data_IF_526474361401
#
_entry.id   IF_526474361401
#
_cell.length_a   1.000
_cell.length_b   1.000
_cell.length_c   1.000
_cell.angle_alpha   90.00
_cell.angle_beta   90.00
_cell.angle_gamma   90.00
#
_symmetry.space_group_name_H-M   'P 1'
#
loop_
_entity.id
_entity.type
_entity.pdbx_description
1 polymer ?
#
# COMPACT_ATOMS: atom_id res chain seq x y z
N UNK A 1 -15.48 -3.70 8.47
CA UNK A 1 -14.40 -3.04 7.23
C UNK A 1 -13.42 -2.30 7.74
N UNK A 2 -12.17 -1.88 7.89
CA UNK A 2 -11.05 -1.83 8.09
C UNK A 2 -10.60 -0.34 7.34
N UNK A 3 -10.42 0.63 8.06
CA UNK A 3 -9.78 1.60 7.79
C UNK A 3 -8.56 2.03 8.28
N UNK A 4 -7.96 3.16 6.98
CA UNK A 4 -6.14 3.58 7.12
C UNK A 4 -5.98 3.72 8.48
N UNK A 5 -6.93 4.43 9.54
CA UNK A 5 -6.31 4.64 10.56
C UNK A 5 -6.10 3.83 11.31
N UNK A 6 -6.59 2.15 11.52
CA UNK A 6 -6.83 0.71 12.16
C UNK A 6 -5.18 0.74 11.88
N UNK A 7 -4.61 1.21 10.49
CA UNK A 7 -3.15 0.54 10.77
C UNK A 7 -2.34 1.78 11.04
N UNK A 8 -2.67 2.86 10.84
CA UNK A 8 -1.59 3.98 11.02
C UNK A 8 -1.33 4.36 13.03
N UNK A 9 -1.96 3.68 13.35
CA UNK A 9 -1.89 3.61 15.08
C UNK A 9 -0.81 3.38 15.66
N UNK A 10 0.21 3.00 15.11
CA UNK A 10 1.78 2.83 15.79
C UNK A 10 2.40 3.33 14.93
N UNK A 11 2.45 4.16 14.15
CA UNK A 11 3.34 4.76 13.44
C UNK A 11 4.04 5.53 14.20
N UNK A 12 5.33 4.96 14.36
CA UNK A 12 6.11 6.10 15.01
C UNK A 12 6.07 7.25 14.70
N UNK A 13 6.44 8.44 15.54
CA UNK A 13 6.20 10.05 15.79
C UNK A 13 7.27 10.14 15.30
N UNK A 14 8.06 9.95 14.06
CA UNK A 14 9.15 10.28 13.48
C UNK A 14 9.20 11.90 12.66
N UNK A 15 9.10 13.02 13.33
CA UNK A 15 8.66 14.08 12.61
C UNK A 15 9.73 14.38 12.14
N UNK A 16 9.74 14.36 10.81
CA UNK A 16 10.26 15.73 9.91
C UNK A 16 12.06 15.59 10.25
N UNK A 17 12.82 14.66 9.60
CA UNK A 17 14.35 15.17 9.19
C UNK A 17 14.13 16.39 8.05
N UNK A 18 15.08 17.89 8.64
CA UNK A 18 15.28 18.23 7.89
C UNK A 18 14.78 18.82 6.57
N UNK A 19 13.18 18.95 6.62
CA UNK A 19 12.13 19.32 5.36
C UNK A 19 11.77 17.92 4.25
N UNK A 20 12.08 16.86 4.97
CA UNK A 20 11.75 15.81 3.98
C UNK A 20 10.45 15.06 4.83
N UNK A 21 9.61 14.72 4.12
CA UNK A 21 8.25 14.18 4.20
C UNK A 21 8.23 12.68 4.54
N UNK A 22 8.31 12.44 5.70
CA UNK A 22 7.91 10.95 6.14
C UNK A 22 6.22 10.17 5.64
N UNK A 23 6.80 8.80 4.55
CA UNK A 23 5.46 8.34 3.78
C UNK A 23 5.99 6.90 4.17
N UNK A 24 4.75 6.22 4.41
CA UNK A 24 4.54 4.62 4.01
C UNK A 24 4.94 4.27 2.73
N UNK A 25 5.79 3.03 2.34
CA UNK A 25 6.10 2.81 1.06
C UNK A 25 4.88 1.82 0.74
N UNK A 26 4.40 0.72 1.70
CA UNK A 26 3.40 0.60 1.27
C UNK A 26 1.99 1.09 2.01
N UNK A 27 1.13 1.98 1.25
CA UNK A 27 -0.03 2.72 1.87
C UNK A 27 -1.14 1.82 2.71
N UNK A 28 -1.28 2.23 3.85
CA UNK A 28 -2.22 2.02 4.66
C UNK A 28 -3.75 2.22 4.23
N UNK A 29 -3.98 2.81 3.33
CA UNK A 29 -5.55 2.91 2.68
C UNK A 29 -5.19 1.28 1.93
N UNK A 30 -4.61 0.85 1.34
CA UNK A 30 -4.20 -0.05 0.61
C UNK A 30 -4.28 -1.58 1.51
N UNK A 31 -3.56 -1.35 2.34
CA UNK A 31 -3.41 -2.47 3.45
C UNK A 31 -4.95 -2.32 4.26
N UNK A 32 -5.42 -1.72 4.30
CA UNK A 32 -7.03 -1.43 4.87
C UNK A 32 -8.14 -2.09 3.95
N UNK A 33 -8.15 -1.89 2.95
CA UNK A 33 -8.64 -2.49 1.89
C UNK A 33 -8.55 -3.80 1.43
N UNK A 34 -7.01 -3.93 1.40
CA UNK A 34 -6.70 -5.88 1.11
C UNK A 34 -6.97 -6.35 2.49
N UNK A 35 -7.23 -5.56 3.73
CA UNK A 35 -7.63 -6.51 4.90
C UNK A 35 -9.14 -6.84 4.59
N UNK A 36 -9.70 -5.55 3.83
CA UNK A 36 -11.44 -5.86 4.34
C UNK A 36 -11.88 -6.76 3.20
N UNK A 37 -11.19 -7.09 2.29
CA UNK A 37 -11.04 -7.56 0.70
C UNK A 37 -10.90 -9.15 1.05
N UNK A 38 -9.79 -9.62 2.02
CA UNK A 38 -9.78 -11.13 2.33
C UNK A 38 -10.94 -11.71 2.53
N UNK A 39 -11.34 -12.73 1.67
CA UNK A 39 -12.66 -13.16 1.25
C UNK A 39 -13.00 -14.64 2.51
N UNK A 40 -12.29 -14.38 3.79
CA UNK A 40 -12.22 -15.07 4.94
C UNK A 40 -13.07 -14.39 5.99
N UNK A 41 -13.26 -15.61 6.94
CA UNK A 41 -13.55 -14.82 8.67
C UNK A 41 -12.46 -13.75 8.83
N UNK A 42 -13.08 -12.16 9.36
CA UNK A 42 -12.49 -11.11 9.83
C UNK A 42 -11.71 -11.43 10.46
N UNK A 43 -10.11 -10.81 10.39
CA UNK A 43 -9.35 -10.76 11.23
C UNK A 43 -9.72 -10.49 13.18
N UNK A 44 -9.27 -11.23 13.60
CA UNK A 44 -9.21 -11.06 15.48
C UNK A 44 -8.00 -9.87 15.65
N UNK A 45 -8.61 -9.22 16.75
CA UNK A 45 -7.80 -8.09 16.80
C UNK A 45 -6.60 -7.84 17.25
N UNK A 46 -6.11 -8.92 18.09
CA UNK A 46 -4.99 -9.26 18.20
C UNK A 46 -4.05 -9.54 16.31
N UNK A 47 -4.29 -10.10 15.25
CA UNK A 47 -4.22 -9.99 14.24
C UNK A 47 -3.85 -9.18 13.27
N UNK A 48 -5.00 -7.46 13.59
CA UNK A 48 -4.94 -6.63 13.41
C UNK A 48 -4.11 -5.26 13.87
N UNK A 49 -3.45 -6.21 15.37
CA UNK A 49 -2.80 -5.11 15.69
C UNK A 49 -1.03 -5.49 15.62
N UNK A 50 -1.19 -6.91 15.23
CA UNK A 50 0.26 -7.39 14.26
C UNK A 50 -0.10 -6.36 12.88
N UNK A 51 -0.63 -6.58 12.36
CA UNK A 51 -0.71 -5.94 11.06
C UNK A 51 -0.36 -4.44 10.93
N UNK A 52 -1.35 -3.67 11.77
CA UNK A 52 -0.66 -2.52 12.07
C UNK A 52 0.50 -1.89 12.40
N UNK A 53 1.42 -3.00 13.23
CA UNK A 53 2.78 -2.94 13.37
C UNK A 53 3.94 -2.97 12.90
N UNK A 54 3.24 -4.24 12.20
CA UNK A 54 4.52 -4.48 10.70
C UNK A 54 3.92 -3.23 9.73
N UNK A 55 3.03 -3.24 9.30
CA UNK A 55 2.77 -1.72 8.22
C UNK A 55 3.34 -0.50 8.97
N UNK A 56 3.22 -0.05 10.53
CA UNK A 56 3.81 1.19 10.83
C UNK A 56 5.13 0.76 11.33
N UNK A 57 5.89 -0.40 10.49
CA UNK A 57 7.29 -0.68 10.90
C UNK A 57 8.22 0.53 10.40
N UNK A 58 9.38 0.84 10.96
CA UNK A 58 10.15 2.06 10.29
C UNK A 58 10.43 1.59 8.80
N UNK A 59 10.80 0.42 8.52
CA UNK A 59 11.16 -0.36 7.19
C UNK A 59 10.11 0.01 6.02
N UNK A 60 8.90 -0.01 6.91
CA UNK A 60 8.09 0.74 5.62
C UNK A 60 7.84 2.34 5.74
N UNK A 61 8.75 2.90 5.97
CA UNK A 61 8.92 4.21 5.76
C UNK A 61 10.07 4.96 4.92
N UNK A 62 9.61 5.45 3.83
CA UNK A 62 10.44 6.08 2.79
C UNK A 62 10.47 7.58 3.14
N UNK A 63 11.55 8.42 3.12
CA UNK A 63 11.73 10.25 2.84
C UNK A 63 11.47 10.16 1.59
N UNK A 64 10.71 11.53 1.49
CA UNK A 64 10.56 12.15 0.08
C UNK A 64 10.88 13.45 0.28
N UNK A 65 12.57 13.46 -0.23
CA UNK A 65 13.32 14.90 -0.27
C UNK A 65 12.64 16.51 -0.87
N UNK A 66 11.82 16.63 -0.75
CA UNK A 66 10.31 17.71 -1.00
C UNK A 66 9.29 17.80 -0.90
N UNK A 67 8.88 18.57 0.20
CA UNK A 67 7.64 19.21 0.01
C UNK A 67 6.65 19.13 -1.14
N UNK A 68 7.06 19.93 -2.29
CA UNK A 68 6.33 19.53 -3.78
C UNK A 68 5.62 18.09 -3.74
N UNK A 69 6.51 17.13 -3.61
CA UNK A 69 6.02 15.56 -3.57
C UNK A 69 5.47 15.53 -2.84
N UNK A 70 4.84 16.26 -1.84
CA UNK A 70 3.43 16.63 -0.80
C UNK A 70 2.23 16.88 -1.73
N UNK A 71 1.91 17.35 -2.93
CA UNK A 71 1.03 17.37 -3.82
C UNK A 71 0.06 16.52 -3.62
N UNK A 72 -0.85 16.25 -3.31
CA UNK A 72 -1.69 14.93 -2.10
C UNK A 72 -2.09 14.39 -4.35
N UNK A 73 -1.45 14.12 -5.08
CA UNK A 73 -1.65 13.34 -6.25
C UNK A 73 -1.28 11.90 -6.16
N UNK A 74 0.00 11.58 -5.17
CA UNK A 74 0.01 10.37 -4.55
C UNK A 74 -1.00 9.69 -4.13
N UNK A 75 -1.48 10.20 -2.63
CA UNK A 75 -3.05 9.80 -2.75
C UNK A 75 -3.94 9.54 -3.45
N UNK A 76 -3.68 10.18 -4.09
CA UNK A 76 -4.89 10.11 -5.73
C UNK A 76 -4.02 9.02 -6.69
N UNK A 77 -3.03 8.63 -6.56
CA UNK A 77 -2.73 7.15 -6.76
C UNK A 77 -3.30 5.93 -6.38
N UNK A 78 -3.02 5.63 -5.18
CA UNK A 78 -3.96 5.14 -4.01
C UNK A 78 -5.21 4.51 -4.69
N UNK A 79 -5.53 6.10 -4.51
CA UNK A 79 -7.02 5.95 -4.75
C UNK A 79 -7.84 5.34 -6.04
N UNK A 80 -7.17 5.76 -6.72
CA UNK A 80 -6.89 5.28 -8.49
C UNK A 80 -6.52 4.09 -8.94
N UNK A 81 -5.54 3.36 -7.76
CA UNK A 81 -5.79 1.41 -7.99
C UNK A 81 -6.94 1.09 -6.92
N UNK A 82 -7.21 1.72 -5.72
CA UNK A 82 -8.91 0.96 -5.35
C UNK A 82 -9.53 1.68 -6.03
N UNK A 83 -10.16 2.21 -6.75
CA UNK A 83 -11.05 2.90 -7.55
C UNK A 83 -11.23 2.12 -8.09
N UNK A 84 -9.93 1.53 -9.17
CA UNK A 84 -9.68 0.29 -10.51
C UNK A 84 -10.13 -0.96 -10.10
N UNK A 85 -9.70 -1.53 -8.91
CA UNK A 85 -10.20 -2.23 -7.89
C UNK A 85 -11.65 -2.88 -7.81
N UNK A 86 -12.67 -1.86 -7.42
CA UNK A 86 -13.79 -1.64 -7.61
C UNK A 86 -14.52 -2.10 -8.59
N UNK A 87 -14.04 -1.06 -9.40
CA UNK A 87 -14.37 -1.53 -10.85
C UNK A 87 -14.66 -2.28 -11.96
N UNK A 88 -13.32 -2.16 -11.60
CA UNK A 88 -12.09 -3.46 -12.58
C UNK A 88 -11.75 -2.68 -13.62
N UNK A 89 -12.08 -1.27 -13.83
CA UNK A 89 -11.26 -0.75 -14.93
C UNK A 89 -9.86 -0.42 -15.01
N UNK A 90 -9.16 -0.48 -16.09
CA UNK A 90 -7.74 -0.17 -16.65
C UNK A 90 -7.36 1.07 -15.75
N UNK A 91 -6.73 1.07 -15.24
CA UNK A 91 -5.89 2.96 -14.36
C UNK A 91 -4.48 2.41 -15.19
N UNK A 92 -3.87 4.17 -15.66
CA UNK A 92 -3.05 4.55 -16.21
C UNK A 92 -2.44 5.40 -15.15
N UNK A 93 -1.05 4.70 -14.56
CA UNK A 93 -0.27 5.63 -13.62
C UNK A 93 0.44 6.62 -14.11
N UNK A 94 1.01 7.73 -13.78
CA UNK A 94 2.43 9.10 -14.11
C UNK A 94 3.46 7.86 -13.77
N UNK A 95 4.72 8.46 -13.82
CA UNK A 95 5.66 7.59 -13.80
C UNK A 95 5.71 7.71 -12.41
N UNK A 96 5.55 8.81 -11.76
CA UNK A 96 6.01 9.26 -10.08
C UNK A 96 4.76 8.16 -9.21
N UNK A 97 3.41 8.42 -9.72
CA UNK A 97 2.46 6.91 -9.10
C UNK A 97 2.71 5.98 -9.31
N UNK A 98 3.59 6.07 -10.59
CA UNK A 98 3.52 4.13 -10.40
C UNK A 98 4.93 3.47 -10.08
N UNK A 99 5.58 4.61 -9.69
CA UNK A 99 7.30 4.42 -8.48
C UNK A 99 6.52 4.10 -7.36
N UNK A 100 5.50 4.65 -6.72
CA UNK A 100 5.22 5.21 -5.73
C UNK A 100 4.35 3.62 -5.22
N UNK A 101 3.77 3.09 -6.10
CA UNK A 101 3.03 1.65 -5.95
C UNK A 101 4.31 0.83 -6.18
N UNK A 102 5.02 0.43 -7.09
CA UNK A 102 6.07 -0.17 -7.21
C UNK A 102 6.96 -0.20 -5.54
N UNK A 103 7.40 0.94 -5.18
CA UNK A 103 7.87 0.43 -3.70
C UNK A 103 7.30 0.04 -2.73
N UNK A 104 5.32 0.51 -2.36
CA UNK A 104 4.92 -0.54 -1.75
C UNK A 104 4.77 -2.00 -1.91
N UNK A 105 4.28 -2.31 -3.23
CA UNK A 105 4.52 -3.83 -4.00
C UNK A 105 5.49 -4.35 -3.46
N UNK A 106 6.95 -3.51 -3.44
CA UNK A 106 8.13 -4.29 -3.34
C UNK A 106 8.66 -4.67 -2.21
N UNK A 107 7.78 -3.63 -0.84
CA UNK A 107 7.77 -3.41 0.56
C UNK A 107 7.49 -5.06 1.35
N UNK A 108 5.70 -5.13 0.37
CA UNK A 108 4.90 -5.69 0.92
C UNK A 108 5.53 -7.48 0.73
N UNK A 109 6.25 -6.98 -1.18
CA UNK A 109 6.67 -8.62 -0.97
C UNK A 109 7.69 -8.96 -0.25
N UNK A 110 8.69 -8.54 0.00
CA UNK A 110 10.04 -8.54 1.22
C UNK A 110 9.41 -9.46 2.86
N UNK A 111 7.67 -8.55 2.89
CA UNK A 111 7.58 -8.51 4.11
C UNK A 111 6.06 -9.40 4.36
N UNK A 112 6.12 -10.25 2.78
CA UNK A 112 4.78 -10.80 2.63
C UNK A 112 4.25 -12.23 3.73
N UNK A 113 5.76 -13.23 4.75
CA UNK A 113 5.59 -13.54 5.44
C UNK A 113 5.16 -12.93 6.87
N UNK A 114 5.38 -11.66 7.09
CA UNK A 114 4.43 -11.54 7.69
C UNK A 114 2.89 -10.82 8.49
N UNK A 115 2.46 -11.17 7.17
CA UNK A 115 1.11 -11.29 6.83
C UNK A 115 0.48 -12.45 6.70
N UNK A 116 -1.00 -13.03 6.45
CA UNK A 116 -2.09 -14.38 5.55
C UNK A 116 -1.99 -13.90 4.93
N UNK A 117 -1.80 -15.20 4.41
CA UNK A 117 -2.06 -15.74 2.89
C UNK A 117 -3.41 -14.83 2.13
N UNK A 118 -4.27 -14.63 3.06
CA UNK A 118 -5.09 -13.58 2.22
C UNK A 118 -4.94 -12.34 2.40
N UNK A 119 -4.72 -11.89 3.36
CA UNK A 119 -4.00 -10.28 2.88
C UNK A 119 -3.14 -10.22 1.61
N UNK A 120 -1.95 -10.88 1.61
CA UNK A 120 -1.11 -11.06 0.64
C UNK A 120 -2.23 -10.84 -0.51
N UNK A 121 -2.85 -12.16 -0.87
CA UNK A 121 -3.30 -12.68 -2.05
C UNK A 121 -4.44 -11.13 -2.35
N UNK A 122 -5.01 -10.78 -1.54
CA UNK A 122 -6.19 -9.15 -1.64
C UNK A 122 -5.21 -8.13 -1.96
N UNK A 123 -4.15 -8.00 -1.21
CA UNK A 123 -3.35 -7.00 -1.63
C UNK A 123 -2.68 -6.96 -3.20
N UNK A 124 -2.57 -7.81 -3.43
CA UNK A 124 -2.07 -8.29 -4.87
C UNK A 124 -2.86 -8.07 -5.59
N UNK A 125 -4.36 -8.46 -5.36
CA UNK A 125 -5.76 -8.50 -6.11
C UNK A 125 -6.19 -7.01 -6.59
N UNK A 126 -5.63 -6.06 -5.98
CA UNK A 126 -6.30 -4.27 -5.90
C UNK A 126 -4.93 -3.88 -7.27
N UNK A 127 -3.84 -4.52 -7.17
CA UNK A 127 -3.13 -4.22 -8.33
C UNK A 127 -3.30 -4.55 -9.77
N UNK A 128 -4.60 -5.66 -9.86
CA UNK A 128 -5.07 -6.56 -11.09
C UNK A 128 -5.44 -5.32 -12.46
N UNK A 129 -5.52 -4.54 -12.21
CA UNK A 129 -5.54 -3.07 -13.61
C UNK A 129 -4.62 -2.03 -13.12
N UNK A 130 -3.77 -2.02 -12.51
CA UNK A 130 -2.62 -0.90 -12.50
C UNK A 130 -1.92 -1.12 -13.79
N UNK A 131 -1.43 -0.47 -14.62
CA UNK A 131 -0.57 -0.01 -15.11
C UNK A 131 0.54 1.25 -15.82
N UNK A 132 1.23 1.07 -15.96
CA UNK A 132 2.03 2.50 -16.38
C UNK A 132 1.76 3.19 -18.19
N UNK A 133 2.46 4.59 -18.01
CA UNK A 133 2.09 5.52 -19.38
C UNK A 133 2.14 4.23 -20.90
N UNK A 134 3.48 3.42 -20.44
CA UNK A 134 3.61 2.20 -21.68
C UNK A 134 2.82 1.14 -21.57
N UNK A 135 1.86 1.14 -20.65
CA UNK A 135 0.96 -0.43 -20.86
C UNK A 135 1.93 -1.23 -20.16
N UNK A 136 2.49 -0.81 -19.55
CA UNK A 136 3.18 -2.32 -18.76
C UNK A 136 2.03 -2.23 -17.39
N UNK A 137 2.50 -3.70 -16.49
CA UNK A 137 1.63 -3.62 -15.08
C UNK A 137 2.80 -2.98 -14.22
N UNK A 138 1.89 -2.21 -13.48
CA UNK A 138 2.62 -1.37 -12.52
C UNK A 138 3.51 -2.20 -11.44
N UNK A 139 2.53 -3.54 -11.04
CA UNK A 139 3.24 -4.53 -10.27
C UNK A 139 2.77 -6.06 -11.17
N UNK A 140 3.99 -6.29 -10.96
CA UNK A 140 4.48 -7.96 -10.98
C UNK A 140 3.38 -8.78 -9.68
N UNK A 141 2.08 -9.22 -10.13
CA UNK A 141 1.60 -9.54 -9.09
C UNK A 141 2.17 -11.20 -8.67
N UNK A 142 2.73 -11.77 -9.41
CA UNK A 142 3.37 -13.23 -9.06
C UNK A 142 4.43 -12.50 -7.87
N UNK A 143 5.44 -12.08 -7.82
CA UNK A 143 6.40 -11.41 -6.58
C UNK A 143 5.22 -11.49 -5.17
N UNK A 144 4.17 -11.40 -5.41
CA UNK A 144 3.57 -11.82 -4.38
C UNK A 144 2.69 -12.75 -3.82
N UNK A 145 2.57 -13.94 -4.58
CA UNK A 145 2.33 -15.21 -4.47
C UNK A 145 2.76 -15.66 -3.71
N UNK A 146 2.49 -16.63 -2.56
CA UNK A 146 2.96 -17.70 -1.83
C UNK A 146 3.63 -18.58 -2.50
#
# INVERSE_FOLDING_TARGET
>A
MYSASDFRRNMPNSTVHSGDVCRHKYDCELAAAAATYSRGPTYSDSTMSQYARNISSKDNIHYYGSTASNYGHDRSSVNKVLQSAHTGDRVVLRPHEASHIREGAIWLADHKHEFSQGFVNSAASLYANAYDQNGHKVVDRRTLRY
#
